data_IF_869440301133
#
_entry.id   IF_869440301133
#
_cell.length_a   1.000
_cell.length_b   1.000
_cell.length_c   1.000
_cell.angle_alpha   90.00
_cell.angle_beta   90.00
_cell.angle_gamma   90.00
#
_symmetry.space_group_name_H-M   'P 1'
#
loop_
_entity.id
_entity.type
_entity.pdbx_description
1 polymer ?
#
# COMPACT_ATOMS: atom_id res chain seq x y z
N UNK A 1 -12.55 -11.73 46.19
CA UNK A 1 -10.96 -11.87 46.56
C UNK A 1 -10.00 -10.58 45.75
N UNK A 2 -9.08 -9.80 45.72
CA UNK A 2 -8.16 -9.45 44.61
C UNK A 2 -7.82 -10.59 44.35
N UNK A 3 -7.42 -11.10 43.00
CA UNK A 3 -6.25 -11.50 42.58
C UNK A 3 -5.23 -11.44 42.47
N UNK A 4 -4.57 -11.63 43.63
CA UNK A 4 -2.90 -11.08 43.83
C UNK A 4 -1.76 -11.21 42.25
N UNK A 5 -1.74 -10.67 42.22
CA UNK A 5 -0.30 -10.13 41.05
C UNK A 5 0.37 -11.07 41.17
N UNK A 6 1.05 -11.97 39.95
CA UNK A 6 2.05 -12.48 39.98
C UNK A 6 3.35 -11.68 39.57
N UNK A 7 4.45 -12.22 40.35
CA UNK A 7 5.54 -11.31 40.36
C UNK A 7 6.32 -11.30 38.65
N UNK A 8 6.33 -10.07 38.58
CA UNK A 8 6.75 -9.58 36.77
C UNK A 8 8.23 -10.76 36.02
N UNK A 9 8.83 -11.11 37.58
CA UNK A 9 10.29 -12.03 36.99
C UNK A 9 9.46 -13.23 36.56
N UNK A 10 8.57 -13.94 37.55
CA UNK A 10 7.75 -14.93 37.42
C UNK A 10 7.20 -14.89 36.09
N UNK A 11 6.78 -14.19 35.88
CA UNK A 11 5.56 -13.70 34.70
C UNK A 11 6.36 -14.10 33.42
N UNK A 12 7.46 -13.79 33.05
CA UNK A 12 8.72 -13.89 32.35
C UNK A 12 9.21 -15.18 32.55
N UNK A 13 9.14 -15.97 33.49
CA UNK A 13 10.15 -17.12 33.41
C UNK A 13 11.49 -16.75 33.77
N UNK A 14 12.05 -16.01 34.08
CA UNK A 14 13.11 -15.52 34.62
C UNK A 14 13.66 -15.02 35.94
N UNK A 15 15.22 -15.03 36.37
CA UNK A 15 15.54 -14.72 37.72
C UNK A 15 15.91 -13.87 38.02
N UNK A 16 15.78 -13.14 38.93
CA UNK A 16 15.67 -11.92 39.61
C UNK A 16 17.44 -11.80 39.64
N UNK A 17 17.42 -10.29 38.78
CA UNK A 17 18.95 -10.07 38.16
C UNK A 17 19.20 -10.26 36.89
N UNK A 18 18.40 -10.66 36.07
CA UNK A 18 18.23 -11.37 34.54
C UNK A 18 18.96 -9.62 33.96
N UNK A 19 19.65 -9.90 32.90
CA UNK A 19 20.26 -8.84 32.57
C UNK A 19 19.12 -8.41 31.31
N UNK A 20 19.30 -7.00 30.45
CA UNK A 20 18.17 -6.64 29.83
C UNK A 20 18.03 -7.44 28.71
N UNK A 21 18.75 -7.97 27.83
CA UNK A 21 18.79 -9.09 26.83
C UNK A 21 18.35 -10.39 27.26
N UNK A 22 18.01 -10.76 28.48
CA UNK A 22 17.38 -12.29 28.89
C UNK A 22 15.81 -11.37 29.16
N UNK A 23 15.95 -10.44 29.61
CA UNK A 23 14.37 -10.15 30.02
C UNK A 23 13.70 -9.94 28.13
N UNK A 24 14.39 -8.98 27.09
CA UNK A 24 13.81 -9.08 25.99
C UNK A 24 13.41 -10.34 25.48
N UNK A 25 14.42 -11.23 25.35
CA UNK A 25 14.28 -12.68 24.85
C UNK A 25 13.32 -13.30 25.44
N UNK A 26 12.91 -13.62 26.66
CA UNK A 26 11.96 -14.05 27.36
C UNK A 26 10.73 -13.51 27.02
N UNK A 27 10.73 -12.02 26.88
CA UNK A 27 9.29 -11.47 26.52
C UNK A 27 9.15 -11.62 25.19
N UNK A 28 9.93 -11.74 24.20
CA UNK A 28 9.65 -12.15 22.75
C UNK A 28 9.71 -13.42 22.46
N UNK A 29 9.55 -14.12 23.05
CA UNK A 29 9.07 -16.09 23.21
C UNK A 29 7.83 -16.14 23.44
N UNK A 30 7.16 -15.07 24.65
CA UNK A 30 5.80 -15.39 25.60
C UNK A 30 4.73 -14.19 24.49
N UNK A 31 5.27 -13.23 23.92
CA UNK A 31 4.67 -12.42 22.81
C UNK A 31 4.92 -13.56 22.01
N UNK A 32 5.69 -14.04 21.49
CA UNK A 32 5.10 -14.90 19.76
C UNK A 32 4.00 -16.20 20.20
N UNK A 33 4.13 -16.51 21.81
CA UNK A 33 3.72 -17.62 21.93
C UNK A 33 2.03 -17.20 22.18
N UNK A 34 1.84 -16.24 22.65
CA UNK A 34 0.33 -15.89 23.28
C UNK A 34 -0.15 -14.84 22.16
N UNK A 35 0.23 -14.89 20.95
CA UNK A 35 0.63 -13.41 20.39
C UNK A 35 -1.48 -13.42 19.73
N UNK A 36 -2.10 -12.68 19.82
CA UNK A 36 -3.54 -13.06 19.28
C UNK A 36 -4.18 -13.64 18.27
N UNK A 37 -2.99 -12.87 17.20
CA UNK A 37 -2.74 -13.95 15.68
C UNK A 37 -3.19 -15.44 15.26
N UNK A 38 -2.33 -15.68 16.48
CA UNK A 38 -1.50 -16.67 16.43
C UNK A 38 -2.55 -17.47 17.65
N UNK A 39 -3.45 -16.97 18.31
CA UNK A 39 -4.46 -17.86 19.32
C UNK A 39 -5.82 -17.03 19.34
N UNK A 40 -6.45 -17.15 17.48
CA UNK A 40 -7.43 -16.36 18.07
C UNK A 40 -8.63 -16.64 18.93
N UNK A 41 -8.82 -15.91 19.76
CA UNK A 41 -10.22 -16.34 21.00
C UNK A 41 -9.82 -17.11 21.50
N UNK A 42 -8.97 -17.33 22.34
CA UNK A 42 -8.35 -18.05 23.30
C UNK A 42 -8.08 -16.55 24.47
N UNK A 43 -8.82 -16.51 25.38
CA UNK A 43 -8.92 -16.02 26.57
C UNK A 43 -7.87 -15.89 27.52
N UNK A 44 -7.15 -17.05 27.68
CA UNK A 44 -5.89 -17.49 28.39
C UNK A 44 -5.01 -17.25 27.87
N UNK A 45 -4.54 -17.21 26.28
CA UNK A 45 -3.98 -16.52 25.76
C UNK A 45 -3.62 -15.18 25.62
N UNK A 46 -4.50 -14.59 25.62
CA UNK A 46 -5.14 -12.96 25.78
C UNK A 46 -4.41 -12.22 27.53
N UNK A 47 -4.94 -13.31 28.37
CA UNK A 47 -4.73 -13.18 29.81
C UNK A 47 -2.35 -13.10 29.78
N UNK A 48 -2.33 -14.14 29.59
CA UNK A 48 -0.97 -14.59 29.68
C UNK A 48 -0.40 -13.21 28.57
N UNK A 49 -0.90 -12.99 27.31
CA UNK A 49 0.10 -11.95 26.24
C UNK A 49 0.05 -10.72 27.24
N UNK A 50 -1.40 -10.06 28.31
CA UNK A 50 -1.52 -8.80 29.01
C UNK A 50 0.10 -9.01 29.88
N UNK A 51 -0.01 -9.67 30.93
CA UNK A 51 0.80 -9.58 31.70
C UNK A 51 2.20 -10.06 31.69
N UNK A 52 2.39 -10.57 30.60
CA UNK A 52 3.91 -10.49 29.76
C UNK A 52 4.07 -9.19 29.48
N UNK A 53 3.50 -8.37 28.63
CA UNK A 53 3.48 -7.34 28.34
C UNK A 53 3.83 -6.33 29.43
N UNK A 54 3.03 -6.28 30.20
CA UNK A 54 2.79 -5.62 31.60
C UNK A 54 4.73 -5.95 32.20
N UNK A 55 4.65 -6.95 32.58
CA UNK A 55 6.00 -7.20 33.40
C UNK A 55 7.24 -6.47 32.30
N UNK A 56 7.34 -7.07 30.98
CA UNK A 56 8.26 -6.13 29.91
C UNK A 56 8.03 -4.86 30.30
N UNK A 57 7.35 -4.18 30.19
CA UNK A 57 7.20 -2.81 30.69
C UNK A 57 7.73 -2.22 31.69
N UNK A 58 7.88 -2.58 32.67
CA UNK A 58 7.99 -2.26 33.96
C UNK A 58 9.49 -2.76 34.03
N UNK A 59 9.74 -4.18 33.67
CA UNK A 59 11.81 -4.15 33.80
C UNK A 59 12.35 -4.49 32.66
N UNK A 60 12.15 -3.50 31.60
CA UNK A 60 12.92 -3.28 30.20
C UNK A 60 13.62 -1.85 30.61
N UNK A 61 13.06 -0.99 31.40
CA UNK A 61 13.04 0.51 31.75
C UNK A 61 13.99 0.07 33.32
N UNK A 62 15.54 0.84 33.76
CA UNK A 62 16.20 0.31 34.16
C UNK A 62 15.66 1.35 36.03
N UNK A 63 14.89 2.68 35.84
CA UNK A 63 14.38 3.45 36.80
C UNK A 63 13.09 2.58 37.42
N UNK A 64 12.25 2.19 36.73
CA UNK A 64 10.86 1.33 36.58
C UNK A 64 11.24 0.26 37.62
N UNK A 65 12.12 -0.63 37.23
CA UNK A 65 13.00 -1.93 37.58
C UNK A 65 13.48 -1.48 38.75
N UNK A 66 14.40 -1.03 39.35
CA UNK A 66 14.94 -0.71 40.28
C UNK A 66 13.79 -0.26 41.53
N UNK A 67 12.26 0.34 40.90
CA UNK A 67 11.39 0.79 41.77
C UNK A 67 10.63 -0.31 41.90
N UNK A 68 10.39 -1.42 40.96
CA UNK A 68 9.62 -2.88 41.34
C UNK A 68 10.68 -3.63 42.17
N UNK A 69 12.10 -3.53 42.03
CA UNK A 69 12.65 -4.39 42.93
C UNK A 69 12.62 -3.78 44.52
N UNK A 70 12.83 -2.91 44.29
CA UNK A 70 12.16 -2.32 46.02
C UNK A 70 10.93 -2.53 47.08
N UNK A 71 9.75 -1.88 46.15
CA UNK A 71 8.46 -1.75 46.47
C UNK A 71 7.75 -2.83 46.15
N UNK A 72 7.99 -3.74 44.67
CA UNK A 72 7.10 -4.56 44.24
C UNK A 72 5.91 -3.65 43.34
N UNK A 73 4.60 -4.55 43.58
CA UNK A 73 3.35 -4.00 42.78
C UNK A 73 2.82 -2.80 43.37
N UNK A 74 2.79 -2.91 44.47
CA UNK A 74 2.57 -1.56 45.49
C UNK A 74 3.20 0.19 44.83
N UNK A 75 4.54 -0.11 44.30
CA UNK A 75 4.96 1.01 43.63
C UNK A 75 4.07 1.98 42.64
N UNK A 76 3.41 0.79 41.99
CA UNK A 76 2.22 1.22 40.60
C UNK A 76 0.78 1.06 40.78
N UNK A 77 0.69 0.79 42.23
CA UNK A 77 -0.69 0.40 42.54
C UNK A 77 -1.35 1.87 43.08
N UNK A 78 -0.46 2.60 43.74
CA UNK A 78 -0.68 3.69 44.75
C UNK A 78 -1.05 5.34 43.95
N UNK A 79 -1.81 5.94 43.69
CA UNK A 79 -2.18 7.02 42.96
C UNK A 79 -1.58 7.89 43.74
N UNK A 80 -0.47 8.52 43.35
CA UNK A 80 0.14 9.54 44.02
C UNK A 80 1.24 10.58 43.68
N UNK A 81 0.67 11.31 42.50
CA UNK A 81 1.50 12.67 42.33
C UNK A 81 2.96 12.42 41.52
N UNK A 82 3.14 11.78 39.66
CA UNK A 82 4.45 11.55 39.59
C UNK A 82 3.44 10.46 38.03
N UNK A 83 2.26 11.22 37.41
CA UNK A 83 2.44 10.74 36.14
C UNK A 83 2.41 9.16 35.81
N UNK A 84 1.66 8.25 36.01
CA UNK A 84 1.16 6.80 35.50
C UNK A 84 -0.04 6.10 36.05
N UNK A 85 -0.60 6.79 36.67
CA UNK A 85 -1.73 7.16 37.89
C UNK A 85 -2.94 6.37 36.59
N UNK A 86 -3.60 5.43 36.63
CA UNK A 86 -4.95 5.76 36.11
C UNK A 86 -4.90 4.54 34.54
N UNK A 87 -4.29 3.57 34.22
CA UNK A 87 -5.11 2.80 33.11
C UNK A 87 -5.59 1.33 34.09
N UNK A 88 -7.08 1.90 34.28
CA UNK A 88 -7.78 1.07 34.30
C UNK A 88 -8.17 -0.21 33.18
N UNK A 89 -7.53 -1.46 33.12
CA UNK A 89 -7.33 -2.47 31.98
C UNK A 89 -9.43 -2.79 31.69
N UNK A 90 -9.97 -2.46 32.08
CA UNK A 90 -11.78 -3.12 32.16
C UNK A 90 -12.02 -2.26 31.04
N UNK A 91 -11.97 -2.43 29.67
CA UNK A 91 -12.68 -2.43 28.75
C UNK A 91 -12.98 -1.61 27.49
N UNK A 92 -11.48 -0.95 27.27
CA UNK A 92 -10.86 -0.31 26.06
C UNK A 92 -10.46 -1.22 24.93
N UNK A 93 -10.65 -1.53 23.75
CA UNK A 93 -10.18 -2.00 22.34
C UNK A 93 -8.64 -1.71 22.74
N UNK A 94 -7.94 -3.07 23.24
CA UNK A 94 -6.85 -3.09 23.32
C UNK A 94 -5.69 -2.70 22.12
N UNK A 95 -7.01 -3.26 20.54
CA UNK A 95 -6.02 -2.45 19.37
C UNK A 95 -5.50 -1.33 19.22
N UNK A 96 -6.16 -0.25 19.80
CA UNK A 96 -5.95 1.37 19.23
C UNK A 96 -4.62 1.74 20.59
N UNK A 97 -4.71 1.45 22.20
CA UNK A 97 -4.15 1.55 23.26
C UNK A 97 -2.69 1.29 22.63
N UNK A 98 -2.58 -0.05 22.17
CA UNK A 98 -1.27 -0.75 22.18
C UNK A 98 -0.75 -0.31 21.21
N UNK A 99 -1.31 0.48 19.89
CA UNK A 99 -0.18 1.25 18.55
C UNK A 99 0.13 2.54 19.45
N UNK A 100 -0.55 3.32 20.03
CA UNK A 100 -0.07 4.43 20.23
C UNK A 100 0.86 4.37 21.49
N UNK A 101 1.01 3.28 22.53
CA UNK A 101 1.71 3.18 23.69
C UNK A 101 3.06 2.57 23.10
N UNK A 102 2.92 1.36 22.48
CA UNK A 102 3.34 0.90 22.08
C UNK A 102 4.72 1.62 20.65
N UNK A 103 4.38 2.49 19.56
CA UNK A 103 4.54 3.22 18.78
C UNK A 103 5.42 4.29 19.01
N UNK A 104 4.99 4.79 20.25
CA UNK A 104 5.87 6.04 20.70
C UNK A 104 6.64 5.39 21.85
N UNK A 105 6.95 4.08 22.17
CA UNK A 105 8.17 3.37 23.22
C UNK A 105 8.77 2.86 22.45
N UNK A 106 8.55 2.30 21.65
CA UNK A 106 9.55 1.09 20.63
C UNK A 106 10.31 1.66 19.37
N UNK A 107 9.69 2.84 18.98
CA UNK A 107 9.78 3.81 17.80
C UNK A 107 11.14 4.85 17.89
N UNK A 108 11.45 4.81 19.26
CA UNK A 108 12.43 5.99 19.44
C UNK A 108 12.42 7.13 19.02
N UNK A 109 11.29 7.68 19.37
CA UNK A 109 10.86 9.03 19.89
C UNK A 109 11.66 9.42 20.93
N UNK A 110 12.53 10.15 20.98
CA UNK A 110 12.45 11.14 21.28
C UNK A 110 12.07 12.40 21.45
N UNK A 111 11.08 12.70 22.66
CA UNK A 111 10.77 14.07 23.23
C UNK A 111 11.35 14.91 22.95
N UNK A 112 12.27 15.23 22.12
CA UNK A 112 13.18 16.31 21.99
C UNK A 112 12.50 17.08 21.18
N UNK A 113 12.02 18.34 21.85
CA UNK A 113 11.63 19.65 21.12
C UNK A 113 11.80 20.01 20.17
N UNK A 114 11.17 20.23 19.24
CA UNK A 114 12.27 20.63 17.73
C UNK A 114 13.03 20.95 17.59
N UNK A 115 14.16 20.16 17.42
CA UNK A 115 15.41 20.84 17.82
C UNK A 115 15.65 21.67 16.32
N UNK A 116 15.94 22.97 16.54
CA UNK A 116 16.66 23.55 15.02
C UNK A 116 17.85 22.81 14.48
N UNK A 117 18.17 21.52 14.64
CA UNK A 117 18.63 21.27 13.55
C UNK A 117 18.57 20.82 12.95
N UNK A 118 19.41 20.61 11.67
CA UNK A 118 19.16 19.56 10.25
C UNK A 118 17.91 19.20 10.08
N UNK A 119 17.11 19.30 9.73
CA UNK A 119 16.01 18.61 9.50
C UNK A 119 15.49 18.34 7.51
N UNK A 120 15.31 16.92 7.58
CA UNK A 120 15.48 16.40 5.95
C UNK A 120 13.81 17.08 5.48
N UNK A 121 13.85 17.59 4.02
CA UNK A 121 13.22 18.29 3.05
C UNK A 121 11.69 16.68 3.29
N UNK A 122 10.68 17.64 2.90
CA UNK A 122 9.60 16.82 2.52
C UNK A 122 9.94 16.13 1.02
N UNK A 123 9.22 14.91 1.10
CA UNK A 123 9.41 14.03 -0.17
C UNK A 123 7.78 14.68 -0.83
N UNK A 124 8.00 15.11 -1.92
CA UNK A 124 7.40 15.06 -3.21
C UNK A 124 7.12 13.81 -3.80
N UNK A 125 5.24 14.26 -4.56
CA UNK A 125 4.42 13.15 -4.91
C UNK A 125 4.21 14.03 -6.33
N UNK A 126 4.52 13.00 -7.29
CA UNK A 126 3.67 13.10 -8.73
C UNK A 126 3.51 12.10 -9.23
N UNK A 127 2.49 12.26 -10.80
CA UNK A 127 2.09 10.77 -11.19
C UNK A 127 2.32 11.01 -12.43
N UNK A 128 2.84 9.89 -13.70
CA UNK A 128 2.65 9.85 -14.93
C UNK A 128 2.28 8.74 -15.13
N UNK A 129 1.63 9.21 -16.74
CA UNK A 129 1.35 8.24 -17.63
C UNK A 129 2.13 7.48 -18.39
N UNK A 130 1.94 6.08 -18.36
CA UNK A 130 2.68 5.24 -19.51
C UNK A 130 1.45 4.33 -20.13
N UNK A 131 1.96 3.73 -21.21
CA UNK A 131 1.30 2.89 -22.15
C UNK A 131 1.65 1.45 -21.34
N UNK A 132 0.57 0.81 -21.68
CA UNK A 132 0.65 -0.77 -21.20
C UNK A 132 1.92 -1.39 -21.43
N UNK A 133 2.65 -1.41 -22.59
CA UNK A 133 3.70 -1.83 -23.51
C UNK A 133 5.03 -0.81 -22.77
N UNK A 134 4.83 0.31 -22.61
CA UNK A 134 6.04 0.66 -21.82
C UNK A 134 6.50 0.19 -20.24
N UNK A 135 4.84 -0.14 -19.91
CA UNK A 135 5.23 -0.66 -18.13
C UNK A 135 5.34 -2.06 -18.47
N UNK A 136 5.30 -2.72 -19.57
CA UNK A 136 5.84 -4.08 -19.73
C UNK A 136 6.97 -4.41 -19.98
N UNK A 137 7.83 -3.15 -20.89
CA UNK A 137 9.43 -3.39 -21.29
C UNK A 137 10.09 -2.29 -20.31
N UNK A 138 9.43 -1.00 -19.77
CA UNK A 138 10.13 -0.01 -18.88
C UNK A 138 10.39 1.27 -20.30
N UNK A 139 10.45 2.01 -19.71
CA UNK A 139 10.55 3.80 -20.51
C UNK A 139 11.93 4.45 -19.64
N UNK A 140 12.07 5.37 -20.33
CA UNK A 140 12.91 6.49 -19.94
C UNK A 140 11.39 7.84 -20.24
N UNK A 141 11.16 8.59 -19.30
CA UNK A 141 10.25 9.51 -19.09
C UNK A 141 10.97 10.82 -18.70
N UNK A 142 10.74 12.22 -19.29
CA UNK A 142 10.82 13.61 -18.90
C UNK A 142 9.99 14.08 -18.44
N UNK A 143 9.77 14.42 -16.91
CA UNK A 143 8.93 15.48 -16.20
C UNK A 143 9.49 16.67 -15.92
N UNK A 144 8.82 17.37 -16.18
CA UNK A 144 8.60 18.89 -16.03
C UNK A 144 8.08 19.48 -14.74
N UNK A 145 8.93 19.62 -13.46
CA UNK A 145 8.38 19.99 -12.54
C UNK A 145 8.56 21.26 -11.56
N UNK A 146 7.98 21.91 -11.16
CA UNK A 146 8.40 23.22 -10.30
C UNK A 146 9.09 22.26 -8.90
N UNK A 147 10.49 22.65 -8.88
CA UNK A 147 11.17 22.50 -7.43
C UNK A 147 11.19 23.54 -6.98
N UNK A 148 11.63 23.48 -5.77
CA UNK A 148 12.35 24.43 -4.81
C UNK A 148 13.42 24.39 -4.75
N UNK A 149 14.30 25.07 -4.88
CA UNK A 149 16.00 25.03 -4.82
C UNK A 149 16.39 26.28 -3.51
N UNK A 150 17.28 25.63 -3.06
CA UNK A 150 18.15 26.43 -2.17
C UNK A 150 18.18 28.16 -3.05
N UNK A 151 18.43 29.28 -2.44
CA UNK A 151 18.43 30.02 -3.22
C UNK A 151 20.33 30.25 -3.24
N UNK A 152 20.70 30.17 -4.40
CA UNK A 152 22.06 30.67 -4.71
C UNK A 152 23.08 31.50 -3.67
N UNK A 153 22.01 33.40 -3.81
CA UNK A 153 22.77 34.60 -3.30
C UNK A 153 22.70 34.51 -1.86
N UNK A 154 21.32 33.90 -1.02
CA UNK A 154 21.64 34.07 -0.08
C UNK A 154 22.70 32.69 0.66
N UNK A 155 22.62 31.24 0.01
CA UNK A 155 22.57 30.10 0.46
C UNK A 155 21.34 29.16 1.22
N UNK A 156 20.46 29.35 1.08
CA UNK A 156 19.35 29.29 2.01
C UNK A 156 19.42 30.31 3.24
N UNK A 157 19.87 31.17 3.69
CA UNK A 157 19.92 32.07 4.89
C UNK A 157 18.18 32.86 5.01
N UNK A 158 18.22 32.85 3.45
CA UNK A 158 17.20 34.17 3.33
C UNK A 158 17.63 35.76 3.73
N UNK A 159 18.94 35.91 4.22
CA UNK A 159 19.30 36.99 4.56
C UNK A 159 20.10 37.51 3.56
N UNK A 160 19.95 38.97 2.95
CA UNK A 160 20.87 39.80 2.33
C UNK A 160 22.11 39.40 2.25
N UNK A 161 23.23 39.18 1.25
CA UNK A 161 24.42 38.35 1.47
C UNK A 161 25.46 39.59 2.10
N UNK A 162 26.20 39.16 2.83
CA UNK A 162 27.04 40.10 4.05
C UNK A 162 26.15 40.50 5.24
N UNK A 163 25.01 40.18 5.32
CA UNK A 163 24.34 39.86 6.83
C UNK A 163 23.75 38.57 7.44
N UNK A 164 24.06 38.07 8.42
CA UNK A 164 23.55 37.11 8.76
C UNK A 164 22.14 37.22 9.71
N UNK A 165 20.84 35.89 9.58
CA UNK A 165 20.01 35.58 10.17
C UNK A 165 20.07 36.25 11.80
N UNK A 166 19.29 36.72 12.78
CA UNK A 166 20.18 37.15 14.46
C UNK A 166 18.62 36.07 14.50
N UNK A 167 19.09 35.32 16.23
CA UNK A 167 18.32 34.68 17.31
C UNK A 167 17.34 35.53 17.47
N UNK A 168 15.79 34.99 17.42
CA UNK A 168 14.79 35.39 18.08
C UNK A 168 14.76 35.59 19.04
N UNK A 169 14.55 36.95 19.74
CA UNK A 169 14.78 37.54 21.43
C UNK A 169 13.17 36.95 21.89
N UNK A 170 12.15 36.74 21.13
CA UNK A 170 11.15 36.14 21.75
C UNK A 170 11.46 34.51 21.91
N UNK A 171 11.55 33.66 21.33
CA UNK A 171 11.69 32.21 22.07
C UNK A 171 13.07 31.76 22.02
N UNK A 172 13.88 32.61 22.22
CA UNK A 172 15.53 32.21 21.99
C UNK A 172 15.77 31.15 21.05
N UNK A 173 15.62 31.15 19.97
CA UNK A 173 15.77 30.71 18.96
C UNK A 173 15.52 28.92 18.61
N UNK A 174 13.86 28.92 19.81
CA UNK A 174 13.20 27.71 20.09
C UNK A 174 12.15 27.68 18.90
N UNK A 175 11.79 29.00 18.20
CA UNK A 175 10.47 28.67 17.44
C UNK A 175 9.37 28.13 18.24
N UNK A 176 9.32 28.34 18.88
CA UNK A 176 8.41 28.07 19.53
C UNK A 176 7.98 29.10 20.86
N UNK A 177 6.87 29.37 21.35
CA UNK A 177 6.99 30.22 23.44
C UNK A 177 5.53 29.32 23.95
N UNK A 178 5.72 29.26 24.87
CA UNK A 178 5.20 28.75 26.18
C UNK A 178 4.15 29.33 26.67
N UNK A 179 2.76 29.71 26.59
CA UNK A 179 1.87 30.39 27.21
C UNK A 179 1.27 29.15 28.52
N UNK A 180 1.54 29.87 29.08
CA UNK A 180 0.97 28.92 30.87
C UNK A 180 -0.64 30.18 30.83
N UNK A 181 -1.47 29.51 31.31
CA UNK A 181 -2.81 29.70 30.98
C UNK A 181 -3.46 29.13 32.13
N UNK A 182 -3.95 30.30 33.22
CA UNK A 182 -4.41 29.48 34.71
C UNK A 182 -5.64 28.79 34.21
N UNK A 183 -6.28 27.78 34.54
CA UNK A 183 -7.71 26.58 34.00
C UNK A 183 -8.68 27.99 35.05
N UNK A 184 -9.67 28.24 34.20
CA UNK A 184 -10.74 28.40 35.08
C UNK A 184 -11.31 26.77 36.33
N UNK A 185 -11.96 27.91 37.34
CA UNK A 185 -12.11 27.31 38.47
C UNK A 185 -11.03 26.87 39.81
N UNK A 186 -9.38 27.24 39.53
CA UNK A 186 -8.87 27.00 40.32
C UNK A 186 -8.05 25.44 40.19
N UNK A 187 -8.33 24.93 38.88
CA UNK A 187 -7.77 23.27 38.23
C UNK A 187 -6.42 23.71 38.15
N UNK A 188 -5.06 24.64 38.38
CA UNK A 188 -3.80 24.48 38.00
C UNK A 188 -4.00 25.35 36.90
N UNK A 189 -2.41 25.26 35.86
CA UNK A 189 -2.02 25.88 34.98
C UNK A 189 -1.69 25.12 33.78
N UNK A 190 -2.24 25.12 32.39
CA UNK A 190 -2.17 24.60 31.75
C UNK A 190 -1.57 25.05 30.93
N UNK A 191 -0.10 24.75 30.47
CA UNK A 191 1.14 24.85 29.42
C UNK A 191 0.65 24.65 27.55
N UNK A 192 0.70 25.81 27.34
CA UNK A 192 0.30 25.79 25.99
C UNK A 192 1.28 26.24 24.80
N UNK A 193 2.19 25.15 24.40
CA UNK A 193 2.85 25.18 23.12
C UNK A 193 2.71 25.95 22.00
N UNK A 194 2.87 27.12 21.84
CA UNK A 194 2.43 28.04 20.40
C UNK A 194 3.60 28.75 19.30
N UNK A 195 3.85 27.99 18.44
CA UNK A 195 4.59 29.01 17.40
C UNK A 195 4.86 30.36 17.43
N UNK A 196 5.72 30.71 17.53
CA UNK A 196 6.57 32.28 17.92
C UNK A 196 6.17 32.98 16.92
N UNK A 197 5.32 33.97 16.91
CA UNK A 197 4.45 35.14 15.91
C UNK A 197 5.54 35.81 15.49
N UNK A 198 6.52 36.35 16.64
CA UNK A 198 7.84 36.87 15.80
C UNK A 198 8.76 36.26 14.41
N UNK A 199 9.08 35.22 14.53
CA UNK A 199 9.77 34.14 13.59
C UNK A 199 8.80 33.26 13.03
N UNK A 200 7.30 33.03 13.40
CA UNK A 200 7.23 32.27 12.72
C UNK A 200 7.58 30.88 12.34
N UNK A 201 7.83 30.38 13.77
CA UNK A 201 8.69 29.04 13.92
C UNK A 201 10.24 28.71 13.45
N UNK A 202 10.50 29.89 13.11
CA UNK A 202 11.73 29.46 11.91
C UNK A 202 13.18 30.17 13.70
N UNK A 203 12.70 30.50 14.73
CA UNK A 203 13.78 30.55 16.02
C UNK A 203 14.77 31.76 15.36
N UNK A 204 14.74 32.53 13.91
CA UNK A 204 15.56 33.49 13.25
C UNK A 204 14.78 34.11 12.93
N UNK A 205 15.18 35.22 12.92
CA UNK A 205 14.76 37.11 12.65
C UNK A 205 15.66 37.48 11.04
N UNK A 206 14.75 37.85 10.23
CA UNK A 206 16.18 38.58 9.50
C UNK A 206 15.49 39.60 9.01
N UNK A 207 16.68 40.74 9.76
CA UNK A 207 16.11 42.03 9.41
C UNK A 207 16.51 42.28 7.63
N UNK A 208 17.51 42.09 7.35
CA UNK A 208 17.46 42.49 5.71
C UNK A 208 17.56 41.60 5.01
N UNK A 209 16.50 41.81 4.31
CA UNK A 209 15.52 39.97 3.44
C UNK A 209 16.83 39.89 1.89
N UNK A 210 17.18 38.77 1.72
CA UNK A 210 17.46 38.73 0.21
C UNK A 210 16.77 39.18 -0.87
N UNK A 211 17.02 40.23 -1.76
CA UNK A 211 16.49 40.47 -2.58
C UNK A 211 16.38 39.53 -3.53
N UNK A 212 16.65 38.45 -3.76
CA UNK A 212 15.81 37.39 -4.78
C UNK A 212 14.94 36.14 -3.97
N UNK A 213 15.05 36.03 -2.77
CA UNK A 213 14.12 34.59 -2.62
C UNK A 213 13.30 35.48 -1.44
N UNK A 214 13.68 36.52 -1.74
CA UNK A 214 12.70 37.43 -0.14
C UNK A 214 12.22 37.28 0.96
N UNK A 215 13.48 36.09 1.35
CA UNK A 215 13.50 35.87 3.03
C UNK A 215 13.43 34.56 3.33
N UNK A 216 12.39 34.00 2.00
CA UNK A 216 12.45 32.38 2.25
C UNK A 216 13.89 31.42 2.25
N UNK A 217 14.41 31.85 1.81
CA UNK A 217 15.66 31.30 1.25
C UNK A 217 15.73 29.92 0.37
N UNK A 218 14.12 30.06 -0.57
CA UNK A 218 14.76 29.21 -1.71
C UNK A 218 13.78 29.86 -2.39
N UNK A 219 14.10 29.07 -4.17
CA UNK A 219 13.61 29.88 -5.00
C UNK A 219 12.67 28.52 -5.71
N UNK A 220 11.84 28.95 -6.41
CA UNK A 220 11.15 27.90 -6.98
C UNK A 220 11.62 28.14 -8.64
N UNK A 221 11.68 26.93 -9.15
CA UNK A 221 12.10 27.13 -10.47
C UNK A 221 11.60 25.82 -11.72
N UNK A 222 11.56 25.93 -12.77
CA UNK A 222 11.13 24.38 -13.66
C UNK A 222 12.06 23.98 -13.86
N UNK A 223 12.01 22.38 -13.86
CA UNK A 223 13.17 21.81 -13.78
C UNK A 223 12.81 20.39 -14.13
N UNK A 224 13.33 19.98 -15.59
CA UNK A 224 13.17 18.39 -16.38
C UNK A 224 13.88 18.01 -15.63
N UNK A 225 13.28 16.61 -14.99
CA UNK A 225 14.08 15.56 -14.26
C UNK A 225 13.84 14.27 -15.11
N UNK A 226 14.86 13.37 -15.80
CA UNK A 226 14.75 12.12 -16.31
C UNK A 226 14.26 10.87 -15.11
N UNK A 227 13.20 10.36 -15.29
CA UNK A 227 12.81 9.08 -14.66
C UNK A 227 12.81 7.64 -15.19
N UNK A 228 13.75 6.87 -14.78
CA UNK A 228 13.78 5.62 -15.49
C UNK A 228 12.62 4.62 -14.80
N UNK A 229 12.14 4.26 -15.60
CA UNK A 229 10.58 3.49 -15.12
C UNK A 229 11.18 2.21 -15.23
N UNK A 230 11.27 1.18 -14.58
CA UNK A 230 11.94 0.04 -14.51
C UNK A 230 10.51 -1.19 -15.46
N UNK A 231 11.09 -1.79 -16.00
CA UNK A 231 10.33 -3.17 -16.76
C UNK A 231 9.61 -3.84 -16.00
N UNK A 232 8.09 -3.72 -16.22
CA UNK A 232 7.42 -4.50 -15.48
C UNK A 232 6.63 -4.25 -14.10
N UNK A 233 7.17 -3.25 -13.84
CA UNK A 233 6.16 -2.31 -13.13
C UNK A 233 4.33 -2.24 -13.53
N UNK A 234 4.01 -1.69 -11.75
CA UNK A 234 2.44 -2.18 -12.36
C UNK A 234 1.49 -1.24 -11.42
N UNK A 235 0.09 -0.84 -11.84
CA UNK A 235 -0.47 0.46 -11.49
C UNK A 235 -0.17 0.94 -10.90
N UNK A 236 -0.32 1.71 -10.26
CA UNK A 236 -0.43 2.89 -8.50
C UNK A 236 1.36 2.47 -8.41
N UNK A 237 1.90 1.66 -8.24
CA UNK A 237 3.32 1.59 -7.94
C UNK A 237 4.36 2.99 -8.34
N UNK A 238 4.95 3.23 -7.38
CA UNK A 238 5.64 4.20 -7.17
C UNK A 238 7.52 4.38 -7.78
N UNK A 239 7.80 4.63 -8.18
CA UNK A 239 9.57 4.41 -8.16
C UNK A 239 9.76 6.10 -7.47
N UNK A 240 10.91 5.63 -6.74
CA UNK A 240 11.73 6.81 -6.06
C UNK A 240 13.06 7.26 -6.58
N UNK A 241 12.89 8.74 -6.62
CA UNK A 241 14.34 9.39 -6.93
C UNK A 241 15.12 10.02 -5.86
N UNK A 242 15.94 9.89 -5.28
CA UNK A 242 16.61 10.40 -4.13
C UNK A 242 16.56 11.70 -4.45
N UNK A 243 16.92 12.61 -3.55
CA UNK A 243 17.17 14.29 -2.84
C UNK A 243 16.66 15.06 -4.17
N UNK A 244 15.59 14.53 -4.71
CA UNK A 244 14.68 15.22 -5.98
C UNK A 244 13.50 15.74 -5.37
N UNK A 245 13.29 15.79 -3.58
CA UNK A 245 11.96 16.17 -3.13
C UNK A 245 12.34 17.98 -2.91
N UNK A 246 11.57 18.72 -2.27
CA UNK A 246 11.63 19.62 -1.15
C UNK A 246 12.98 20.18 -0.47
N UNK A 247 14.03 20.55 -0.82
CA UNK A 247 14.96 20.75 0.13
C UNK A 247 14.74 21.69 1.91
N UNK A 248 15.67 20.37 2.53
CA UNK A 248 15.91 20.37 3.89
C UNK A 248 15.80 21.77 4.63
N UNK A 249 14.94 21.69 5.61
CA UNK A 249 15.38 22.98 6.75
C UNK A 249 16.89 23.31 7.54
N UNK A 250 17.53 24.36 7.48
CA UNK A 250 19.02 24.65 8.52
C UNK A 250 20.06 23.55 8.20
N UNK A 251 19.82 23.26 6.77
CA UNK A 251 21.00 22.80 6.26
C UNK A 251 20.63 21.18 6.06
N UNK A 252 19.72 20.84 6.51
CA UNK A 252 19.28 19.13 6.16
C UNK A 252 19.32 19.14 4.53
N UNK A 253 19.47 17.79 4.56
CA UNK A 253 18.92 16.71 3.12
C UNK A 253 17.66 17.24 2.53
N UNK A 254 17.86 17.18 1.43
CA UNK A 254 16.48 17.33 0.55
C UNK A 254 15.56 15.82 0.66
N UNK A 255 14.39 16.30 0.51
CA UNK A 255 13.33 14.95 0.01
C UNK A 255 13.56 14.18 -0.81
N UNK A 256 12.80 13.29 -1.26
CA UNK A 256 12.67 12.29 -1.98
C UNK A 256 11.77 12.66 -3.07
N UNK A 257 11.37 12.50 -4.57
CA UNK A 257 10.33 12.60 -5.57
C UNK A 257 9.81 10.89 -5.80
N UNK A 258 8.77 10.55 -5.24
CA UNK A 258 7.88 9.84 -5.59
C UNK A 258 7.08 9.61 -6.60
N UNK A 259 7.42 9.00 -7.66
CA UNK A 259 6.70 9.15 -9.07
C UNK A 259 5.84 7.36 -9.45
N UNK A 260 3.98 8.03 -8.81
CA UNK A 260 2.96 7.38 -8.64
C UNK A 260 3.36 6.82 -10.67
N UNK A 261 3.26 5.67 -10.97
CA UNK A 261 2.76 5.55 -12.00
C UNK A 261 1.63 4.97 -12.35
N UNK A 262 0.69 5.21 -13.31
CA UNK A 262 -0.19 5.23 -13.96
C UNK A 262 -0.33 4.59 -15.18
N UNK A 263 -0.85 3.26 -15.31
CA UNK A 263 -0.81 2.31 -16.46
C UNK A 263 -1.98 2.83 -17.42
N UNK A 264 -2.25 3.30 -18.49
CA UNK A 264 -3.48 2.86 -19.70
C UNK A 264 -3.75 1.80 -19.83
N UNK A 265 -5.24 1.95 -19.97
CA UNK A 265 -5.83 0.71 -20.32
C UNK A 265 -5.37 -0.03 -21.66
N UNK A 266 -4.79 -0.84 -21.74
CA UNK A 266 -4.82 -1.54 -23.11
C UNK A 266 -6.09 -2.47 -24.06
N UNK A 267 -6.91 -2.19 -24.84
CA UNK A 267 -7.70 -2.09 -25.63
C UNK A 267 -7.91 -4.24 -25.65
N UNK A 268 -6.77 -4.75 -26.23
CA UNK A 268 -6.73 -6.33 -26.04
C UNK A 268 -6.21 -6.68 -24.55
N UNK A 269 -5.47 -6.09 -24.22
CA UNK A 269 -4.55 -7.24 -23.06
C UNK A 269 -4.86 -6.45 -21.80
N UNK A 270 -5.19 -7.56 -20.83
CA UNK A 270 -5.92 -7.19 -19.47
C UNK A 270 -4.33 -7.99 -18.40
N UNK A 271 -3.89 -7.37 -17.63
CA UNK A 271 -2.85 -7.57 -16.84
C UNK A 271 -3.23 -8.37 -15.29
N UNK A 272 -2.95 -9.37 -14.95
CA UNK A 272 -3.03 -9.81 -13.71
C UNK A 272 -1.55 -10.29 -12.94
N UNK A 273 -0.89 -9.45 -12.13
CA UNK A 273 0.38 -10.13 -11.96
C UNK A 273 1.15 -9.61 -12.59
N UNK A 274 1.91 -10.69 -12.93
CA UNK A 274 3.19 -10.94 -14.06
C UNK A 274 2.54 -11.84 -15.37
N UNK A 275 0.88 -12.09 -15.07
CA UNK A 275 0.60 -12.68 -16.27
C UNK A 275 -0.51 -11.92 -17.33
N UNK A 276 -0.66 -11.78 -18.51
CA UNK A 276 -1.28 -11.24 -19.46
C UNK A 276 -2.64 -12.10 -19.74
N UNK A 277 -3.89 -11.58 -20.27
CA UNK A 277 -4.93 -11.96 -20.84
C UNK A 277 -5.53 -11.46 -22.09
N UNK A 278 -5.84 -12.55 -22.88
CA UNK A 278 -6.28 -11.57 -24.02
C UNK A 278 -7.26 -12.67 -24.75
N UNK A 279 -8.67 -11.97 -25.98
CA UNK A 279 -9.16 -12.78 -26.52
C UNK A 279 -8.89 -12.80 -27.88
N UNK A 280 -8.66 -13.70 -28.50
CA UNK A 280 -8.87 -13.92 -29.80
C UNK A 280 -10.00 -14.11 -30.57
N UNK A 281 -10.50 -13.83 -31.36
CA UNK A 281 -11.44 -14.63 -31.92
C UNK A 281 -10.85 -15.56 -33.15
N UNK A 282 -11.79 -16.19 -33.66
CA UNK A 282 -11.51 -17.43 -34.73
C UNK A 282 -12.58 -17.37 -35.49
N UNK A 283 -12.58 -18.11 -36.33
CA UNK A 283 -13.79 -19.00 -37.20
C UNK A 283 -14.43 -20.06 -36.85
N UNK A 284 -15.62 -20.32 -37.36
CA UNK A 284 -16.02 -21.47 -36.95
C UNK A 284 -15.12 -22.63 -37.49
N UNK A 285 -14.83 -22.27 -39.11
CA UNK A 285 -14.31 -23.21 -39.91
C UNK A 285 -12.75 -24.14 -39.37
N UNK A 286 -12.09 -22.25 -38.60
CA UNK A 286 -10.63 -23.07 -38.11
C UNK A 286 -10.98 -23.94 -36.82
N UNK A 287 -11.81 -23.36 -35.90
CA UNK A 287 -12.53 -24.12 -34.63
C UNK A 287 -12.44 -25.75 -35.10
N UNK A 288 -13.17 -26.35 -36.22
CA UNK A 288 -14.31 -27.52 -36.14
C UNK A 288 -12.73 -28.29 -37.18
N UNK A 289 -11.86 -27.63 -37.98
CA UNK A 289 -11.17 -27.80 -39.17
C UNK A 289 -9.60 -28.35 -38.39
N UNK A 290 -8.97 -27.40 -37.37
CA UNK A 290 -7.78 -26.93 -37.19
C UNK A 290 -7.54 -25.51 -38.07
N UNK A 291 -6.09 -25.27 -37.85
CA UNK A 291 -5.59 -24.68 -38.77
C UNK A 291 -4.68 -23.24 -37.77
N UNK A 292 -3.76 -22.37 -38.42
CA UNK A 292 -3.06 -21.78 -38.20
C UNK A 292 -4.06 -20.37 -37.48
N UNK A 293 -4.10 -19.24 -36.67
CA UNK A 293 -4.09 -17.83 -36.02
C UNK A 293 -2.87 -17.53 -35.62
N UNK A 294 -2.70 -15.77 -36.07
CA UNK A 294 -2.35 -14.85 -35.86
C UNK A 294 -2.64 -14.17 -34.20
N UNK A 295 -2.01 -14.90 -33.41
CA UNK A 295 -2.06 -14.08 -31.70
C UNK A 295 -0.96 -12.83 -31.51
N UNK A 296 -1.75 -11.80 -31.41
CA UNK A 296 -1.09 -10.71 -30.92
C UNK A 296 -0.80 -10.85 -29.64
N UNK A 297 0.79 -10.62 -29.23
CA UNK A 297 1.26 -10.11 -28.02
C UNK A 297 2.00 -9.41 -28.18
N UNK A 298 2.54 -9.09 -26.42
CA UNK A 298 3.53 -7.93 -26.01
C UNK A 298 4.95 -7.61 -26.79
N UNK A 299 4.84 -8.93 -27.30
CA UNK A 299 6.49 -8.84 -27.85
C UNK A 299 6.01 -9.00 -29.49
N UNK A 300 5.19 -9.09 -30.39
CA UNK A 300 4.67 -9.06 -31.49
C UNK A 300 3.78 -10.29 -31.90
N UNK A 301 3.68 -10.95 -33.39
CA UNK A 301 2.81 -11.55 -33.41
C UNK A 301 3.28 -13.04 -33.55
N UNK A 302 2.35 -13.76 -32.38
CA UNK A 302 2.64 -15.29 -32.53
C UNK A 302 1.27 -16.13 -33.63
N UNK A 303 2.63 -17.03 -34.13
CA UNK A 303 1.30 -18.03 -34.93
C UNK A 303 1.03 -18.97 -33.87
N UNK A 304 -0.39 -19.68 -34.06
CA UNK A 304 -0.07 -20.70 -33.46
C UNK A 304 -1.48 -21.45 -33.90
N UNK A 305 -1.17 -23.20 -33.56
CA UNK A 305 -2.01 -24.24 -34.67
C UNK A 305 -3.34 -24.77 -33.48
N UNK A 306 -4.01 -24.40 -34.52
CA UNK A 306 -5.62 -24.67 -33.43
C UNK A 306 -6.16 -25.87 -34.13
N UNK A 307 -6.01 -26.83 -33.00
CA UNK A 307 -6.46 -28.24 -33.11
C UNK A 307 -7.96 -28.35 -33.67
N UNK A 308 -8.17 -29.31 -34.65
CA UNK A 308 -9.61 -29.53 -34.90
C UNK A 308 -10.88 -29.84 -33.86
N UNK A 309 -11.65 -29.43 -33.76
CA UNK A 309 -12.54 -29.71 -32.75
C UNK A 309 -12.61 -28.80 -31.57
N UNK A 310 -11.47 -27.61 -31.97
CA UNK A 310 -11.03 -26.63 -30.66
C UNK A 310 -12.48 -26.03 -30.15
N UNK A 311 -13.04 -25.39 -28.74
CA UNK A 311 -14.04 -25.19 -28.38
C UNK A 311 -14.21 -23.97 -27.81
N UNK A 312 -15.00 -23.18 -28.12
CA UNK A 312 -15.15 -21.59 -27.88
C UNK A 312 -14.59 -21.71 -26.68
N UNK A 313 -14.01 -20.33 -25.68
CA UNK A 313 -13.58 -20.24 -24.74
C UNK A 313 -12.28 -21.45 -24.04
N UNK A 314 -11.65 -22.08 -25.23
CA UNK A 314 -10.74 -22.90 -24.88
C UNK A 314 -9.44 -21.74 -24.67
N UNK A 315 -8.46 -22.03 -23.46
CA UNK A 315 -7.82 -21.10 -23.27
C UNK A 315 -6.23 -21.63 -23.77
N UNK A 316 -5.70 -20.82 -24.04
CA UNK A 316 -4.09 -21.33 -24.22
C UNK A 316 -3.25 -20.44 -23.53
N UNK A 317 -1.87 -21.33 -23.31
CA UNK A 317 -0.61 -20.87 -22.76
C UNK A 317 0.22 -20.56 -23.76
N UNK A 318 0.77 -19.41 -23.81
CA UNK A 318 1.67 -19.13 -24.30
C UNK A 318 3.14 -18.60 -23.38
N UNK A 319 3.96 -19.13 -23.27
CA UNK A 319 5.04 -19.20 -21.90
C UNK A 319 6.19 -18.35 -22.49
N UNK A 320 6.50 -17.64 -20.98
CA UNK A 320 7.17 -16.57 -20.87
C UNK A 320 6.58 -15.46 -21.82
N UNK A 321 5.09 -15.30 -22.51
CA UNK A 321 4.50 -14.14 -23.47
C UNK A 321 4.18 -13.37 -22.34
N UNK A 322 4.26 -13.12 -20.65
CA UNK A 322 3.73 -12.15 -20.00
C UNK A 322 4.47 -11.12 -19.38
N UNK A 323 4.53 -10.38 -18.45
CA UNK A 323 5.02 -9.02 -18.13
C UNK A 323 5.92 -9.87 -16.95
N UNK A 324 7.57 -9.15 -17.41
CA UNK A 324 8.85 -9.48 -16.97
C UNK A 324 8.51 -9.12 -14.93
N UNK A 325 9.52 -9.68 -14.59
CA UNK A 325 9.11 -9.51 -12.92
C UNK A 325 10.12 -8.31 -12.74
N UNK A 326 10.16 -7.20 -11.94
CA UNK A 326 10.54 -6.54 -11.00
C UNK A 326 11.90 -6.75 -10.63
N UNK A 327 12.31 -8.05 -9.94
CA UNK A 327 13.17 -8.15 -9.30
C UNK A 327 13.93 -8.96 -10.24
N UNK A 328 13.23 -9.61 -11.03
CA UNK A 328 14.40 -10.50 -11.91
C UNK A 328 13.77 -10.40 -13.43
N UNK A 329 14.51 -9.54 -14.27
CA UNK A 329 14.13 -9.24 -15.31
C UNK A 329 13.90 -10.42 -16.62
N UNK A 330 14.80 -11.97 -16.13
CA UNK A 330 14.98 -13.21 -16.90
C UNK A 330 13.35 -13.65 -16.13
N UNK A 331 12.71 -13.74 -15.63
CA UNK A 331 11.32 -14.38 -15.05
C UNK A 331 10.61 -13.40 -15.73
N UNK A 332 9.82 -13.94 -16.47
CA UNK A 332 8.66 -13.51 -17.14
C UNK A 332 6.99 -14.35 -16.74
N UNK A 333 5.82 -13.86 -16.86
CA UNK A 333 4.93 -14.52 -16.48
C UNK A 333 4.80 -15.35 -17.92
N UNK A 334 3.41 -15.34 -18.40
CA UNK A 334 2.62 -16.29 -19.31
C UNK A 334 1.29 -15.26 -20.08
N UNK A 335 1.39 -15.81 -21.29
CA UNK A 335 -0.09 -14.87 -21.54
C UNK A 335 -0.94 -15.81 -21.87
N UNK A 336 -2.16 -15.91 -21.60
CA UNK A 336 -3.29 -16.70 -21.53
C UNK A 336 -4.39 -15.79 -22.32
N UNK A 337 -4.26 -16.95 -23.48
CA UNK A 337 -5.09 -16.53 -24.56
C UNK A 337 -6.54 -17.30 -24.45
N UNK A 338 -7.55 -16.58 -24.23
CA UNK A 338 -8.78 -17.57 -24.97
C UNK A 338 -9.30 -17.21 -26.10
N UNK A 339 -9.82 -18.16 -26.94
CA UNK A 339 -10.02 -18.57 -28.02
C UNK A 339 -11.97 -19.08 -28.24
N UNK A 340 -12.21 -18.04 -28.97
CA UNK A 340 -13.74 -17.28 -29.05
C UNK A 340 -14.38 -17.61 -30.47
N UNK A 341 -15.01 -18.79 -31.05
CA UNK A 341 -15.54 -18.68 -32.32
C UNK A 341 -16.20 -17.06 -32.79
N UNK A 342 -16.56 -16.73 -33.50
CA UNK A 342 -17.29 -15.43 -33.96
C UNK A 342 -17.66 -15.92 -35.14
N UNK A 343 -19.27 -16.11 -34.63
CA UNK A 343 -20.03 -15.84 -36.12
C UNK A 343 -20.21 -14.69 -36.75
N UNK A 344 -20.21 -14.90 -38.09
CA UNK A 344 -20.19 -13.98 -39.21
C UNK A 344 -21.64 -13.14 -38.90
N UNK A 345 -21.27 -12.01 -39.35
CA UNK A 345 -22.95 -10.94 -39.24
C UNK A 345 -23.42 -11.35 -40.63
N UNK A 346 -22.53 -11.07 -41.43
CA UNK A 346 -23.01 -11.28 -42.57
C UNK A 346 -22.44 -12.60 -43.76
N UNK A 347 -23.38 -13.03 -44.42
CA UNK A 347 -22.97 -14.44 -45.19
C UNK A 347 -23.57 -14.08 -46.80
N UNK A 348 -22.81 -14.49 -47.81
CA UNK A 348 -23.56 -14.53 -48.92
C UNK A 348 -24.42 -16.10 -49.23
N UNK A 349 -24.93 -15.94 -50.33
CA UNK A 349 -25.79 -16.69 -50.49
C UNK A 349 -25.49 -18.19 -50.38
N UNK A 350 -24.53 -18.51 -50.77
CA UNK A 350 -23.48 -19.62 -51.44
C UNK A 350 -23.05 -20.52 -50.25
N UNK A 351 -22.45 -19.14 -49.08
CA UNK A 351 -22.03 -19.96 -47.65
C UNK A 351 -23.69 -20.01 -46.88
N UNK A 352 -24.42 -19.40 -47.07
CA UNK A 352 -25.40 -19.82 -46.36
C UNK A 352 -25.76 -21.63 -46.91
N UNK A 353 -25.85 -21.28 -48.20
CA UNK A 353 -26.33 -22.91 -48.64
C UNK A 353 -25.27 -24.19 -48.16
N UNK A 354 -24.00 -23.59 -48.54
CA UNK A 354 -22.67 -24.68 -47.57
C UNK A 354 -23.05 -24.76 -46.07
N UNK A 355 -23.68 -23.98 -45.34
CA UNK A 355 -24.01 -24.00 -43.52
C UNK A 355 -24.97 -24.68 -43.59
N UNK A 356 -25.96 -25.35 -44.46
CA UNK A 356 -27.39 -25.64 -44.17
C UNK A 356 -26.96 -27.01 -44.09
N UNK A 357 -26.26 -27.17 -45.60
CA UNK A 357 -25.41 -28.74 -45.82
C UNK A 357 -25.01 -29.75 -45.14
N UNK A 358 -24.26 -28.49 -44.41
CA UNK A 358 -22.96 -29.06 -43.01
C UNK A 358 -24.38 -28.99 -41.90
N UNK A 359 -24.96 -28.24 -41.63
CA UNK A 359 -25.81 -28.71 -40.49
C UNK A 359 -26.65 -29.78 -40.56
N UNK A 360 -26.97 -30.50 -42.18
CA UNK A 360 -27.96 -31.72 -42.26
C UNK A 360 -27.18 -32.79 -42.25
N UNK A 361 -25.50 -32.49 -42.81
CA UNK A 361 -24.76 -33.54 -42.63
C UNK A 361 -24.21 -34.03 -40.77
N UNK A 362 -24.32 -32.88 -39.66
CA UNK A 362 -24.03 -33.00 -38.96
C UNK A 362 -25.08 -33.18 -37.83
N UNK A 363 -26.41 -33.77 -38.28
CA UNK A 363 -27.69 -34.26 -37.84
C UNK A 363 -27.93 -33.11 -36.82
N UNK A 364 -28.02 -31.71 -36.95
CA UNK A 364 -28.52 -30.75 -35.98
C UNK A 364 -29.06 -29.85 -36.47
N UNK A 365 -29.51 -30.44 -37.76
CA UNK A 365 -30.57 -29.66 -38.73
C UNK A 365 -31.92 -29.26 -38.18
N UNK A 366 -32.02 -27.42 -38.23
CA UNK A 366 -32.75 -27.12 -37.70
C UNK A 366 -34.18 -27.66 -37.97
N UNK A 367 -34.58 -28.60 -39.53
CA UNK A 367 -35.80 -29.57 -39.27
C UNK A 367 -35.72 -30.93 -38.57
N UNK A 368 -34.73 -30.91 -38.03
CA UNK A 368 -34.95 -32.39 -36.22
C UNK A 368 -35.78 -31.57 -35.53
N UNK A 369 -35.19 -30.16 -35.37
CA UNK A 369 -36.54 -29.40 -34.20
C UNK A 369 -38.50 -29.53 -34.82
N UNK A 370 -37.97 -28.99 -36.01
CA UNK A 370 -40.11 -29.00 -36.65
C UNK A 370 -40.13 -30.68 -36.71
N UNK A 371 -39.26 -31.43 -36.80
CA UNK A 371 -40.20 -32.77 -37.14
C UNK A 371 -40.45 -33.45 -35.40
N UNK A 372 -39.00 -33.03 -34.17
CA UNK A 372 -40.07 -32.89 -32.84
C UNK A 372 -41.19 -32.31 -32.33
N UNK A 373 -41.37 -31.10 -32.82
CA UNK A 373 -42.97 -30.21 -32.74
C UNK A 373 -43.79 -31.29 -33.15
N UNK A 374 -43.76 -31.37 -34.59
CA UNK A 374 -44.55 -32.59 -35.38
C UNK A 374 -44.67 -33.58 -34.72
N UNK A 375 -43.80 -34.08 -33.93
CA UNK A 375 -44.34 -35.69 -33.43
C UNK A 375 -45.13 -35.20 -32.05
N UNK A 376 -44.98 -34.12 -31.47
CA UNK A 376 -45.42 -33.67 -30.19
C UNK A 376 -47.40 -33.59 -30.24
N UNK A 377 -47.51 -32.65 -31.42
CA UNK A 377 -48.88 -32.32 -31.91
C UNK A 377 -49.62 -33.36 -32.52
N UNK A 378 -48.82 -34.64 -33.00
CA UNK A 378 -49.66 -35.74 -33.52
C UNK A 378 -49.76 -36.77 -32.21
N UNK A 379 -48.97 -36.88 -30.74
CA UNK A 379 -49.60 -37.40 -29.91
C UNK A 379 -50.99 -37.17 -29.06
N UNK A 380 -50.86 -35.96 -29.04
CA UNK A 380 -52.16 -34.97 -28.13
C UNK A 380 -53.54 -34.95 -28.91
N UNK A 381 -53.52 -35.18 -30.38
CA UNK A 381 -55.21 -35.80 -31.12
C UNK A 381 -54.85 -37.24 -30.97
N UNK A 382 -54.28 -37.87 -30.79
CA UNK A 382 -54.29 -39.39 -30.49
C UNK A 382 -55.03 -39.76 -29.45
N UNK A 383 -54.82 -38.77 -28.11
CA UNK A 383 -55.54 -39.43 -26.74
C UNK A 383 -56.48 -38.27 -26.86
N UNK A 384 -56.90 -37.11 -27.46
CA UNK A 384 -58.01 -36.46 -27.42
C UNK A 384 -59.28 -37.37 -28.13
N UNK A 385 -58.72 -38.38 -29.37
CA UNK A 385 -59.76 -39.43 -29.36
C UNK A 385 -59.91 -40.58 -28.71
N UNK A 386 -59.15 -41.13 -28.18
CA UNK A 386 -59.33 -42.39 -27.01
C UNK A 386 -60.22 -41.79 -26.08
N UNK A 387 -60.08 -40.67 -25.52
CA UNK A 387 -61.01 -39.96 -24.37
C UNK A 387 -63.00 -39.93 -25.13
N UNK A 388 -62.87 -39.96 -26.33
CA UNK A 388 -64.86 -39.58 -26.94
C UNK A 388 -65.11 -40.32 -26.98
N UNK A 389 -64.21 -42.06 -27.00
CA UNK A 389 -64.68 -43.09 -27.24
C UNK A 389 -64.91 -44.16 -25.41
N UNK A 390 -64.75 -43.38 -24.50
CA UNK A 390 -65.22 -43.94 -23.13
C UNK A 390 -66.38 -43.40 -22.55
#
# INVERSE_FOLDING_TARGET
MAEQKRDYYEVLGIERGADDATIKKAYRQLAKKYHPDMNPGDEEAEKKFKEASEAYAILSDPDKRRQYDQFGHAAFEGGGSGGFGGFDFGGADFSDIFGDIFGDFFGGGSRGGRSNGPMKGANLRTSVRITFEEAVFGVEKELDLNLKDTCKTCNGTGAKPGTSPETCHRCGGRGQVVTQTQAPFGLGTIRQTQTCPDCNGTGKMIKDKCPECHGSGYIAGRKKIQVSIPAGIDNGQSVRIRDKGEPGVNGGPRGDLLVEVVVDRHPIFQRQDMNIFSTVPMSFAIAALGGEILIDTVDGKVVYDVKAGTQTDTRVRLRGKGVPSLRNKDVRGDHYVTLVVQVPDKLSSEAKELLRKFDMDTGNSLEAVKNMEGNDSGNEKKEKKRKLFK
#
